data_IF_072556793182
#
_entry.id   IF_072556793182
#
_cell.length_a   1.000
_cell.length_b   1.000
_cell.length_c   1.000
_cell.angle_alpha   90.00
_cell.angle_beta   90.00
_cell.angle_gamma   90.00
#
_symmetry.space_group_name_H-M   'P 1'
#
loop_
_entity.id
_entity.type
_entity.pdbx_description
1 polymer ?
#
# COMPACT_ATOMS: atom_id res chain seq x y z
N UNK A 1 4.08 -70.37 11.35
CA UNK A 1 3.75 -69.39 12.90
C UNK A 1 4.58 -68.27 12.07
N UNK A 2 3.88 -67.24 11.21
CA UNK A 2 4.64 -66.13 10.22
C UNK A 2 4.06 -64.90 11.07
N UNK A 3 5.28 -64.34 11.41
CA UNK A 3 4.83 -63.09 12.51
C UNK A 3 5.16 -61.91 11.04
N UNK A 4 3.53 -61.26 11.06
CA UNK A 4 3.55 -59.82 10.14
C UNK A 4 4.11 -58.60 10.99
N UNK A 5 5.06 -58.45 10.64
CA UNK A 5 5.45 -56.56 11.13
C UNK A 5 4.35 -55.76 10.54
N UNK A 6 3.73 -55.42 10.86
CA UNK A 6 2.82 -54.15 10.16
C UNK A 6 4.08 -52.85 10.84
N UNK A 7 4.76 -52.33 9.59
CA UNK A 7 5.47 -50.70 9.97
C UNK A 7 4.02 -49.46 9.85
N UNK A 8 3.95 -48.90 10.84
CA UNK A 8 3.05 -47.93 10.42
C UNK A 8 3.94 -46.77 10.26
N UNK A 9 3.95 -46.37 8.83
CA UNK A 9 4.61 -44.87 8.33
C UNK A 9 3.78 -43.94 8.96
N UNK A 10 3.77 -43.03 10.07
CA UNK A 10 3.24 -41.50 10.30
C UNK A 10 4.00 -40.86 9.47
N UNK A 11 3.52 -40.35 8.89
CA UNK A 11 3.36 -38.86 7.63
C UNK A 11 3.23 -37.91 8.64
N UNK A 12 4.57 -37.24 9.19
CA UNK A 12 4.16 -35.96 10.07
C UNK A 12 4.15 -35.18 8.96
N UNK A 13 3.29 -34.40 8.74
CA UNK A 13 3.11 -33.07 8.17
C UNK A 13 3.38 -31.95 8.90
N UNK A 14 4.64 -31.68 8.51
CA UNK A 14 4.85 -30.28 9.16
C UNK A 14 4.28 -29.51 8.34
N UNK A 15 3.31 -28.62 9.74
CA UNK A 15 2.36 -27.22 8.87
C UNK A 15 3.40 -26.03 8.88
N UNK A 16 4.04 -25.59 8.30
CA UNK A 16 4.94 -24.86 8.49
C UNK A 16 3.73 -23.53 8.28
N UNK A 17 3.16 -23.27 9.25
CA UNK A 17 2.27 -22.36 10.12
C UNK A 17 3.44 -20.81 9.39
N UNK A 18 3.03 -20.35 8.69
CA UNK A 18 3.20 -18.48 8.16
C UNK A 18 2.76 -17.58 9.87
N UNK A 19 3.39 -17.49 10.68
CA UNK A 19 3.05 -16.42 11.45
C UNK A 19 2.46 -15.58 11.14
N UNK A 20 1.22 -14.99 11.30
CA UNK A 20 0.57 -13.99 10.51
C UNK A 20 0.78 -12.88 11.47
N UNK A 21 0.69 -11.51 11.17
CA UNK A 21 0.95 -10.86 12.67
C UNK A 21 -0.08 -10.40 13.28
N UNK A 22 0.14 -10.23 14.63
CA UNK A 22 -1.07 -9.69 15.52
C UNK A 22 -1.02 -8.48 16.06
N UNK A 23 -0.38 -7.77 15.06
CA UNK A 23 -0.02 -6.16 15.69
C UNK A 23 0.82 -5.58 14.64
N UNK A 24 0.07 -4.08 14.63
CA UNK A 24 1.23 -3.47 13.55
C UNK A 24 2.40 -3.61 14.19
N UNK A 25 3.45 -3.91 13.31
CA UNK A 25 5.02 -3.68 13.46
C UNK A 25 5.66 -2.47 13.57
N UNK A 26 5.65 -2.00 14.66
CA UNK A 26 6.83 -0.41 14.85
C UNK A 26 7.90 -0.31 14.01
N UNK A 27 7.84 0.75 13.10
CA UNK A 27 8.71 1.36 12.34
C UNK A 27 9.75 2.41 12.52
N UNK A 28 11.36 1.91 12.42
CA UNK A 28 12.11 2.95 12.60
C UNK A 28 12.44 3.28 11.04
N UNK A 29 12.19 4.08 11.06
CA UNK A 29 12.22 4.78 9.46
C UNK A 29 13.47 5.84 9.13
N UNK A 30 14.02 5.63 8.50
CA UNK A 30 15.22 5.98 8.38
C UNK A 30 15.00 8.00 8.17
N UNK A 31 16.24 8.74 7.90
CA UNK A 31 15.96 10.10 8.25
C UNK A 31 15.99 10.54 6.67
N UNK A 32 16.81 9.72 5.75
CA UNK A 32 17.19 9.48 4.49
C UNK A 32 16.07 9.05 3.80
N UNK A 33 14.78 8.70 3.86
CA UNK A 33 13.79 8.07 3.19
C UNK A 33 13.03 9.70 3.05
N UNK A 34 13.35 10.74 3.65
CA UNK A 34 12.56 11.99 3.75
C UNK A 34 11.13 12.25 3.91
N UNK A 35 10.65 11.55 5.16
CA UNK A 35 9.11 11.77 5.60
C UNK A 35 9.19 12.35 6.08
N UNK A 36 7.97 13.48 5.89
CA UNK A 36 7.74 14.81 7.05
C UNK A 36 6.99 13.99 8.16
N UNK A 37 5.97 12.85 7.53
CA UNK A 37 5.20 12.56 8.86
C UNK A 37 5.65 11.23 9.51
N UNK A 38 5.06 10.40 10.55
CA UNK A 38 5.04 9.27 11.51
C UNK A 38 4.41 8.50 11.71
N UNK A 39 4.67 7.49 11.69
CA UNK A 39 3.83 6.30 12.58
C UNK A 39 2.95 6.81 13.56
N UNK A 40 2.28 6.35 13.20
CA UNK A 40 0.72 7.11 14.80
C UNK A 40 0.16 8.04 14.47
N UNK A 41 0.86 9.56 14.03
CA UNK A 41 0.26 10.30 13.50
C UNK A 41 -1.23 10.66 12.51
N UNK A 42 -1.86 11.46 13.01
CA UNK A 42 -2.85 11.79 12.17
C UNK A 42 -2.16 12.14 10.97
N UNK A 43 -3.33 11.40 9.99
CA UNK A 43 -3.36 11.51 8.18
C UNK A 43 -3.36 13.33 8.22
N UNK A 44 -2.38 13.74 7.55
CA UNK A 44 -2.56 15.41 7.04
C UNK A 44 -4.04 15.26 6.38
N UNK A 45 -4.26 16.38 6.64
CA UNK A 45 -6.06 16.71 6.16
C UNK A 45 -5.39 17.56 4.57
N UNK A 46 -5.97 16.57 3.64
CA UNK A 46 -5.76 16.50 1.80
C UNK A 46 -7.04 15.94 1.24
N UNK A 47 -6.60 17.55 0.73
CA UNK A 47 -7.93 16.87 -0.44
C UNK A 47 -7.29 16.75 -2.31
N UNK A 48 -7.85 15.72 -2.97
CA UNK A 48 -7.36 15.11 -4.11
C UNK A 48 -8.71 14.97 -5.35
N UNK A 49 -7.99 14.98 -6.53
CA UNK A 49 -8.97 15.00 -7.64
C UNK A 49 -8.62 13.49 -8.15
N UNK A 50 -9.68 12.35 -8.53
CA UNK A 50 -8.92 11.48 -9.43
C UNK A 50 -9.25 11.96 -10.87
N UNK A 51 -8.42 11.31 -11.83
CA UNK A 51 -8.61 10.99 -12.91
C UNK A 51 -10.01 10.91 -13.52
N UNK A 52 -11.15 10.30 -13.17
CA UNK A 52 -12.34 10.87 -13.11
C UNK A 52 -13.16 11.75 -12.93
N UNK A 53 -12.54 12.71 -12.34
CA UNK A 53 -12.93 14.10 -11.69
C UNK A 53 -13.82 14.08 -10.37
N UNK A 54 -13.65 12.92 -9.57
CA UNK A 54 -14.40 12.91 -8.27
C UNK A 54 -13.37 13.67 -7.15
N UNK A 55 -14.25 14.44 -6.55
CA UNK A 55 -12.99 14.38 -5.50
C UNK A 55 -12.99 13.95 -4.37
N UNK A 56 -11.78 13.83 -3.56
CA UNK A 56 -11.74 12.93 -2.48
C UNK A 56 -11.04 14.10 -1.17
N UNK A 57 -11.48 13.72 -0.28
CA UNK A 57 -11.28 14.27 1.18
C UNK A 57 -10.77 13.64 1.68
N UNK A 58 -9.71 13.84 3.07
CA UNK A 58 -9.27 12.66 4.06
C UNK A 58 -10.27 12.88 4.98
N UNK A 59 -11.34 13.56 5.23
CA UNK A 59 -11.97 13.21 5.82
C UNK A 59 -13.26 12.03 5.73
N UNK A 60 -13.58 11.48 4.32
CA UNK A 60 -14.50 10.62 3.82
C UNK A 60 -13.49 9.40 3.78
N UNK A 61 -12.26 9.19 4.17
CA UNK A 61 -11.74 8.13 4.29
C UNK A 61 -11.59 7.89 5.70
N UNK A 62 -12.27 8.50 6.62
CA UNK A 62 -12.11 7.36 7.92
C UNK A 62 -12.97 6.60 8.73
N UNK A 63 -12.63 5.55 8.93
CA UNK A 63 -13.20 4.32 9.00
C UNK A 63 -13.21 3.26 7.92
N UNK A 64 -12.26 3.62 6.78
CA UNK A 64 -11.41 2.70 6.25
C UNK A 64 -10.07 2.80 6.27
N UNK A 65 -9.74 1.31 5.90
CA UNK A 65 -8.23 1.06 6.00
C UNK A 65 -7.84 1.98 4.83
N UNK A 66 -7.08 3.13 4.24
CA UNK A 66 -6.48 3.11 3.53
C UNK A 66 -4.94 2.91 2.58
N UNK A 67 -4.62 2.77 1.65
CA UNK A 67 -3.08 2.86 0.95
C UNK A 67 -3.12 4.30 -0.12
N UNK A 68 -2.28 4.82 0.34
CA UNK A 68 -2.05 6.01 -0.78
C UNK A 68 -0.62 5.64 -1.30
N UNK A 69 -0.51 5.56 -2.54
CA UNK A 69 0.88 5.14 -3.59
C UNK A 69 0.98 6.28 -4.32
N UNK A 70 1.95 6.79 -3.70
CA UNK A 70 2.68 7.80 -4.29
C UNK A 70 3.72 7.55 -5.57
N UNK A 71 3.28 7.87 -6.71
CA UNK A 71 4.04 7.72 -8.16
C UNK A 71 4.01 8.53 -8.97
N UNK A 72 4.90 8.16 -10.27
CA UNK A 72 4.65 9.24 -11.25
C UNK A 72 4.90 8.27 -12.66
N UNK A 73 4.96 8.74 -13.97
CA UNK A 73 4.84 7.88 -14.98
C UNK A 73 6.33 7.57 -15.30
N UNK A 74 7.25 9.00 -15.04
CA UNK A 74 8.88 8.43 -15.28
C UNK A 74 9.75 7.52 -14.09
N UNK A 75 8.65 7.35 -13.08
CA UNK A 75 9.41 6.67 -11.95
C UNK A 75 9.51 5.31 -12.32
N UNK A 76 11.07 4.60 -12.65
CA UNK A 76 10.88 3.20 -13.02
C UNK A 76 10.62 2.14 -11.89
N UNK A 77 10.92 2.36 -10.63
CA UNK A 77 10.55 1.80 -9.35
C UNK A 77 9.04 1.64 -9.54
N UNK A 78 8.25 3.08 -9.46
CA UNK A 78 6.57 2.62 -9.33
C UNK A 78 6.23 1.64 -10.31
N UNK A 79 6.69 1.82 -11.72
CA UNK A 79 6.56 0.52 -12.87
C UNK A 79 6.67 -0.49 -12.29
N UNK A 80 7.73 -0.41 -11.44
CA UNK A 80 7.65 -1.90 -10.99
C UNK A 80 7.25 -2.39 -9.87
N UNK A 81 6.14 -1.30 -8.97
CA UNK A 81 5.49 -1.87 -8.00
C UNK A 81 4.12 -2.03 -8.46
N UNK A 82 3.74 -1.50 -9.28
CA UNK A 82 2.12 -1.40 -9.48
C UNK A 82 1.84 -2.33 -10.09
N UNK A 83 1.90 -2.90 -11.01
CA UNK A 83 1.50 -4.42 -11.00
C UNK A 83 1.32 -5.44 -10.15
N UNK A 84 2.56 -5.23 -9.00
CA UNK A 84 2.04 -6.13 -7.78
C UNK A 84 1.39 -5.40 -6.54
N UNK A 85 0.93 -4.37 -6.97
CA UNK A 85 -0.09 -3.70 -5.93
C UNK A 85 -1.38 -3.76 -6.61
N UNK A 86 -1.56 -3.93 -8.09
CA UNK A 86 -3.10 -4.40 -8.46
C UNK A 86 -3.17 -5.91 -8.25
N UNK A 87 -2.45 -6.70 -8.82
CA UNK A 87 -2.41 -8.40 -8.67
C UNK A 87 -2.46 -8.52 -6.51
N UNK A 88 -1.91 -8.09 -6.12
CA UNK A 88 -1.58 -8.49 -4.50
C UNK A 88 -2.78 -7.76 -3.57
N UNK A 89 -3.28 -6.51 -4.07
CA UNK A 89 -3.81 -5.97 -2.73
C UNK A 89 -4.77 -4.86 -3.29
N UNK A 90 -5.32 -4.73 -4.84
CA UNK A 90 -5.93 -4.15 -5.34
C UNK A 90 -7.24 -5.16 -5.61
N UNK A 91 -7.00 -6.00 -6.31
CA UNK A 91 -7.68 -7.13 -6.85
C UNK A 91 -8.46 -7.99 -5.99
N UNK A 92 -7.75 -7.76 -4.69
CA UNK A 92 -8.17 -8.31 -3.74
C UNK A 92 -9.01 -7.92 -2.72
N UNK A 93 -8.81 -6.90 -2.73
CA UNK A 93 -9.78 -5.65 -1.49
C UNK A 93 -10.79 -5.16 -2.33
N UNK A 94 -10.46 -4.54 -3.76
CA UNK A 94 -11.38 -3.31 -4.39
C UNK A 94 -12.55 -3.52 -4.36
N UNK A 95 -13.32 -5.09 -4.00
CA UNK A 95 -15.33 -4.85 -2.98
C UNK A 95 -15.10 -4.69 -1.92
N UNK A 96 -14.02 -4.74 -0.90
CA UNK A 96 -14.27 -4.22 0.14
C UNK A 96 -14.60 -3.15 0.67
N UNK A 97 -15.94 -2.58 1.18
CA UNK A 97 -16.47 -1.27 1.75
C UNK A 97 -15.28 -0.51 2.60
N UNK A 98 -14.63 -1.42 3.49
CA UNK A 98 -13.45 -0.43 4.41
C UNK A 98 -12.20 -0.70 3.94
N UNK A 99 -11.94 -0.96 2.60
CA UNK A 99 -11.03 -0.30 1.97
C UNK A 99 -10.80 0.57 0.91
N UNK A 100 -9.63 1.28 0.99
CA UNK A 100 -9.40 2.36 -0.28
C UNK A 100 -8.60 2.22 -0.73
N UNK A 101 -7.91 2.51 -1.54
CA UNK A 101 -6.48 2.82 -2.21
C UNK A 101 -6.28 3.75 -3.30
N UNK A 102 -5.43 4.75 -3.97
CA UNK A 102 -5.10 5.92 -4.31
C UNK A 102 -3.76 5.73 -4.91
N UNK A 103 -3.16 5.71 -6.36
CA UNK A 103 -2.05 6.20 -6.52
C UNK A 103 -2.02 8.04 -7.15
N UNK A 104 -1.08 8.60 -6.32
CA UNK A 104 -1.37 10.22 -6.15
C UNK A 104 -0.39 9.86 -6.85
N UNK A 105 -0.01 10.77 -8.65
CA UNK A 105 -0.13 10.88 -9.40
C UNK A 105 0.97 12.23 -9.20
N UNK A 106 2.36 12.15 -9.00
CA UNK A 106 3.20 13.69 -8.89
C UNK A 106 3.84 14.30 -9.67
N UNK A 107 2.86 15.69 -9.94
CA UNK A 107 2.84 16.53 -11.06
C UNK A 107 3.06 16.43 -12.20
N UNK A 108 1.95 15.84 -12.30
CA UNK A 108 1.59 15.19 -14.37
C UNK A 108 0.23 15.69 -14.76
N UNK A 109 0.38 16.11 -15.89
CA UNK A 109 -1.32 16.55 -16.56
C UNK A 109 -1.70 15.39 -16.89
N UNK A 110 -3.11 15.62 -16.44
CA UNK A 110 -4.46 14.11 -16.31
C UNK A 110 -4.05 13.12 -17.95
N UNK A 111 -4.05 13.62 -18.96
CA UNK A 111 -3.34 13.05 -19.93
C UNK A 111 -2.45 11.75 -19.85
N UNK A 112 -1.22 12.48 -19.46
CA UNK A 112 -0.27 11.14 -19.29
C UNK A 112 -0.72 10.83 -18.08
N UNK A 113 -1.17 10.97 -17.30
CA UNK A 113 -1.81 10.25 -16.15
C UNK A 113 -2.43 9.16 -16.21
N UNK A 114 -3.22 9.22 -17.52
CA UNK A 114 -4.48 8.46 -18.07
C UNK A 114 -3.62 7.29 -18.50
N UNK A 115 -2.77 7.71 -19.73
CA UNK A 115 -1.75 6.74 -20.55
C UNK A 115 -1.46 5.81 -19.60
N UNK A 116 -0.42 6.74 -18.42
CA UNK A 116 0.11 5.81 -17.81
C UNK A 116 -0.65 4.75 -16.64
N UNK A 117 -1.42 5.30 -16.26
CA UNK A 117 -2.65 4.00 -16.11
C UNK A 117 -3.03 3.17 -17.09
N UNK A 118 -3.11 3.01 -18.45
CA UNK A 118 -3.15 2.16 -19.34
C UNK A 118 -2.22 1.44 -19.53
N UNK A 119 -0.91 2.18 -19.86
CA UNK A 119 0.44 1.39 -20.20
C UNK A 119 0.85 0.59 -19.02
N UNK A 120 0.40 0.30 -17.55
CA UNK A 120 0.56 -0.03 -16.52
C UNK A 120 -0.38 -1.46 -15.97
N UNK A 121 -1.41 -0.83 -16.81
CA UNK A 121 -2.69 -2.36 -17.07
C UNK A 121 -3.32 -2.20 -15.36
N UNK A 122 -3.23 -1.20 -14.99
CA UNK A 122 -3.98 -0.87 -13.23
C UNK A 122 -5.58 -0.39 -13.83
N UNK A 123 -6.07 -1.13 -12.67
CA UNK A 123 -7.35 -0.46 -12.44
C UNK A 123 -7.67 0.08 -11.16
N UNK A 124 -7.16 0.15 -10.19
CA UNK A 124 -6.98 1.35 -8.87
C UNK A 124 -7.22 2.47 -9.59
N UNK A 125 -7.83 3.76 -8.57
CA UNK A 125 -8.13 4.82 -9.18
C UNK A 125 -6.43 5.79 -8.77
N UNK A 126 -6.48 6.79 -9.94
CA UNK A 126 -4.99 7.39 -9.86
C UNK A 126 -5.78 8.86 -9.82
N UNK A 127 -5.29 9.70 -8.80
CA UNK A 127 -5.45 11.22 -8.14
C UNK A 127 -4.01 12.12 -8.86
N UNK A 128 -4.37 13.31 -9.70
CA UNK A 128 -3.69 14.22 -9.65
C UNK A 128 -3.06 14.82 -8.67
N UNK A 129 -1.92 14.94 -8.52
CA UNK A 129 -1.42 16.18 -7.42
C UNK A 129 -0.67 17.17 -8.06
N UNK A 130 -1.28 18.24 -8.49
CA UNK A 130 -0.32 19.20 -9.09
C UNK A 130 0.61 20.07 -8.11
N UNK A 131 1.81 20.57 -8.53
CA UNK A 131 2.70 20.91 -7.86
C UNK A 131 3.15 19.97 -6.97
N UNK A 132 2.79 18.82 -6.88
CA UNK A 132 3.52 17.83 -5.66
C UNK A 132 3.10 18.07 -4.37
N UNK A 133 1.76 18.91 -4.41
CA UNK A 133 1.60 19.52 -3.08
C UNK A 133 1.31 18.74 -1.76
N UNK A 134 0.23 17.55 -1.99
CA UNK A 134 0.05 16.78 -1.42
C UNK A 134 1.42 15.35 -1.36
N UNK A 135 2.39 15.64 -1.75
CA UNK A 135 3.30 14.83 -1.78
C UNK A 135 4.67 15.86 -0.27
N UNK A 136 4.49 17.06 -0.95
CA UNK A 136 5.16 17.43 -0.07
C UNK A 136 4.74 17.96 1.14
N UNK A 137 3.24 17.33 1.30
CA UNK A 137 2.60 17.38 3.23
C UNK A 137 3.28 15.74 3.46
N UNK A 138 3.68 14.99 2.94
CA UNK A 138 4.20 13.66 3.42
C UNK A 138 5.64 13.41 3.26
N UNK A 139 6.05 13.85 2.80
CA UNK A 139 7.79 13.77 1.83
C UNK A 139 8.47 15.03 1.68
N UNK A 140 9.83 15.64 2.10
CA UNK A 140 11.01 16.48 1.79
C UNK A 140 11.00 16.70 0.26
N UNK A 141 10.99 18.09 -0.03
CA UNK A 141 11.85 18.60 -1.42
C UNK A 141 13.10 17.93 -1.88
N UNK A 142 13.17 16.94 -2.92
CA UNK A 142 13.93 15.80 -3.29
C UNK A 142 13.62 14.78 -2.75
N UNK A 143 12.85 14.21 -1.60
CA UNK A 143 12.93 13.27 -1.66
C UNK A 143 12.01 12.29 -3.15
N UNK A 144 12.58 11.15 -2.61
CA UNK A 144 12.23 10.59 -4.22
C UNK A 144 10.34 9.35 -4.29
N UNK A 145 9.73 9.56 -5.09
CA UNK A 145 8.45 9.48 -5.01
C UNK A 145 8.21 8.35 -5.05
N UNK A 146 8.43 7.15 -5.26
CA UNK A 146 8.47 5.51 -5.04
C UNK A 146 8.18 5.92 -3.29
N UNK A 147 6.47 5.39 -2.58
CA UNK A 147 6.15 5.56 -1.11
C UNK A 147 5.00 4.79 -1.12
N UNK A 148 4.68 4.32 0.08
CA UNK A 148 3.20 3.91 -0.24
C UNK A 148 2.70 4.59 1.88
N UNK A 149 2.09 5.04 2.23
CA UNK A 149 1.48 5.13 3.17
C UNK A 149 0.17 4.22 3.82
N UNK A 150 -0.05 3.49 4.79
CA UNK A 150 -0.93 2.95 4.92
C UNK A 150 -1.96 3.42 6.36
N UNK A 151 -3.27 4.10 5.89
CA UNK A 151 -3.46 4.42 7.12
C UNK A 151 -4.70 3.80 7.77
N UNK A 152 -4.85 3.65 8.98
CA UNK A 152 -5.88 2.82 10.21
C UNK A 152 -7.16 3.09 10.08
N UNK A 153 -7.87 2.94 10.56
CA UNK A 153 -9.59 3.17 10.41
C UNK A 153 -9.91 4.33 11.11
N UNK A 154 -8.93 4.65 11.93
CA UNK A 154 -9.35 6.06 13.24
C UNK A 154 -8.34 6.95 12.57
N UNK A 155 -8.02 7.11 11.35
CA UNK A 155 -7.19 8.05 10.36
C UNK A 155 -5.65 8.09 10.77
N UNK A 156 -5.00 7.33 11.24
CA UNK A 156 -3.90 7.40 11.94
C UNK A 156 -3.04 6.61 11.00
N UNK A 157 -1.53 7.16 10.03
CA UNK A 157 -0.60 6.56 10.00
C UNK A 157 -0.19 5.15 10.59
N UNK A 158 -0.17 4.28 10.09
CA UNK A 158 0.11 2.63 10.30
C UNK A 158 1.33 2.16 10.11
N UNK A 159 1.08 2.59 8.95
CA UNK A 159 2.48 1.45 7.87
C UNK A 159 3.18 2.56 6.94
N UNK A 160 4.63 2.39 6.95
CA UNK A 160 4.64 3.68 5.29
C UNK A 160 6.18 2.52 5.11
N UNK A 161 6.62 2.72 3.41
CA UNK A 161 7.67 2.38 2.88
C UNK A 161 8.12 2.86 2.01
N UNK A 162 9.45 2.95 1.35
CA UNK A 162 10.00 3.61 0.43
C UNK A 162 11.26 2.63 -0.41
N UNK A 163 10.50 2.91 -1.78
CA UNK A 163 11.17 1.82 -2.86
C UNK A 163 10.02 0.51 -2.87
N UNK A 164 10.70 -0.40 -3.89
CA UNK A 164 10.27 -1.21 -4.22
C UNK A 164 10.92 -2.43 -3.26
N UNK A 165 10.64 -3.20 -1.70
CA UNK A 165 11.57 -3.94 -1.15
C UNK A 165 10.60 -4.98 -0.85
N UNK A 166 10.65 -6.53 -1.61
CA UNK A 166 10.00 -7.44 -1.25
C UNK A 166 9.41 -7.60 0.15
N UNK A 167 10.35 -7.54 1.00
CA UNK A 167 10.19 -8.22 2.32
C UNK A 167 8.92 -6.72 3.05
N UNK A 168 9.53 -5.42 2.96
CA UNK A 168 8.70 -4.44 3.19
C UNK A 168 7.19 -4.65 2.69
N UNK A 169 7.20 -4.96 1.33
CA UNK A 169 5.97 -4.95 0.72
C UNK A 169 5.24 -5.98 0.94
N UNK A 170 5.77 -7.44 1.54
CA UNK A 170 5.09 -8.46 1.86
C UNK A 170 4.40 -8.06 3.57
N UNK A 171 5.07 -7.28 4.18
CA UNK A 171 4.62 -7.16 5.87
C UNK A 171 3.66 -5.63 5.39
N UNK A 172 3.64 -4.79 4.97
CA UNK A 172 2.57 -3.94 4.43
C UNK A 172 1.47 -4.59 3.95
N UNK A 173 1.05 -5.90 3.22
CA UNK A 173 -0.26 -6.29 2.84
C UNK A 173 -0.75 -6.82 3.81
N UNK A 174 0.32 -7.73 5.08
CA UNK A 174 0.11 -8.77 6.20
C UNK A 174 -0.73 -6.75 7.13
N UNK A 175 -0.30 -6.27 7.39
CA UNK A 175 -0.60 -4.73 7.73
C UNK A 175 -2.33 -4.25 7.05
N UNK A 176 -2.37 -3.92 6.10
CA UNK A 176 -3.38 -3.96 5.45
C UNK A 176 -4.07 -5.14 5.91
N UNK A 177 -4.55 -6.26 5.81
CA UNK A 177 -4.97 -7.41 6.31
C UNK A 177 -5.15 -7.73 7.79
N UNK A 178 -4.65 -7.50 8.69
CA UNK A 178 -4.88 -7.12 9.90
C UNK A 178 -5.50 -5.56 10.28
N UNK A 179 -5.67 -4.90 9.45
CA UNK A 179 -6.33 -3.44 9.93
C UNK A 179 -7.89 -3.63 9.36
N UNK A 180 -7.89 -4.47 8.23
CA UNK A 180 -9.49 -4.84 7.93
C UNK A 180 -9.93 -5.73 8.39
N UNK A 181 -9.16 -6.48 9.40
CA UNK A 181 -9.76 -7.28 10.76
C UNK A 181 -10.27 -7.04 11.52
N UNK A 182 -9.30 -6.15 12.08
CA UNK A 182 -9.82 -5.20 13.16
C UNK A 182 -11.07 -4.22 12.84
#
# INVERSE_FOLDING_TARGET
MKLLLSVLFILTISLCGFAQLTTVPKQDIPEEYGYLVKQGQQMPDIEFKLTNGITVKASDLIGKVVMLQFTASWCVVCRREMPHIEKEIWLINKDNANFALFGIDMDEPLEKVEKFKKDMKITYPLALDPEAKIFYTFAAKGAGVTRNVIIAKDGKIAYMTRLFKKDEFNEMKEVIDLLLKS
#
